data_IF_151737330013
#
_entry.id   IF_151737330013
#
_cell.length_a   1.000
_cell.length_b   1.000
_cell.length_c   1.000
_cell.angle_alpha   90.00
_cell.angle_beta   90.00
_cell.angle_gamma   90.00
#
_symmetry.space_group_name_H-M   'P 1'
#
loop_
_entity.id
_entity.type
_entity.pdbx_description
1 polymer ?
#
# COMPACT_ATOMS: atom_id res chain seq x y z
N UNK A 1 8.06 15.16 -7.14
CA UNK A 1 6.68 15.22 -6.15
C UNK A 1 7.06 15.05 -3.95
N UNK A 2 7.44 15.61 -3.63
CA UNK A 2 7.67 14.79 -2.52
C UNK A 2 6.66 14.58 -1.19
N UNK A 3 6.26 13.41 -0.33
CA UNK A 3 6.18 13.13 0.65
C UNK A 3 5.74 14.49 1.61
N UNK A 4 5.05 14.83 2.46
CA UNK A 4 4.86 15.36 3.32
C UNK A 4 5.79 14.88 4.64
N UNK A 5 6.28 15.43 5.15
CA UNK A 5 7.08 14.78 6.25
C UNK A 5 6.00 14.55 8.25
N UNK A 6 5.14 13.64 7.58
CA UNK A 6 4.14 13.54 8.64
C UNK A 6 4.30 12.42 8.63
N UNK A 7 4.86 11.73 10.38
CA UNK A 7 4.25 9.86 9.98
C UNK A 7 3.13 9.62 9.80
N UNK A 8 3.17 8.54 9.12
CA UNK A 8 1.63 7.36 8.77
C UNK A 8 1.80 6.04 9.06
N UNK A 9 0.67 5.36 9.20
CA UNK A 9 0.18 3.95 8.57
C UNK A 9 0.20 3.66 7.48
N UNK A 10 0.97 2.43 7.05
CA UNK A 10 0.32 1.98 5.92
C UNK A 10 -0.13 0.05 5.84
N UNK A 11 -0.28 0.02 5.08
CA UNK A 11 -1.11 -1.36 4.93
C UNK A 11 -1.64 -1.71 3.48
N UNK A 12 -0.72 -2.73 2.88
CA UNK A 12 -1.07 -3.66 2.28
C UNK A 12 -2.15 -4.50 1.74
N UNK A 13 -3.08 -4.28 1.16
CA UNK A 13 -4.07 -5.66 1.18
C UNK A 13 -3.51 -6.56 1.38
N UNK A 14 -4.87 -7.55 1.61
CA UNK A 14 -4.65 -9.19 2.11
C UNK A 14 -4.26 -9.77 1.02
N UNK A 15 -4.32 -10.97 1.57
CA UNK A 15 -3.91 -12.02 0.16
C UNK A 15 -5.18 -12.39 -0.94
N UNK A 16 -4.78 -12.05 -2.07
CA UNK A 16 -5.78 -12.97 -3.66
C UNK A 16 -5.19 -14.05 -3.62
N UNK A 17 -6.18 -14.77 -4.56
CA UNK A 17 -5.51 -15.82 -5.05
C UNK A 17 -4.58 -15.57 -6.76
N UNK A 18 -4.74 -14.79 -7.16
CA UNK A 18 -3.82 -14.14 -8.04
C UNK A 18 -2.05 -13.81 -7.10
N UNK A 19 -2.26 -13.28 -5.91
CA UNK A 19 -1.02 -13.37 -5.32
C UNK A 19 -0.60 -14.36 -4.67
N UNK A 20 -1.09 -15.51 -4.53
CA UNK A 20 -0.90 -16.71 -4.34
C UNK A 20 -0.62 -17.65 -5.40
N UNK A 21 -0.75 -17.10 -6.62
CA UNK A 21 -0.07 -17.59 -8.04
C UNK A 21 0.74 -16.94 -8.62
N UNK A 22 1.30 -15.96 -8.09
CA UNK A 22 2.15 -14.83 -8.90
C UNK A 22 1.99 -14.47 -9.83
N UNK A 23 0.80 -13.82 -9.71
CA UNK A 23 0.05 -13.32 -11.37
C UNK A 23 0.33 -11.69 -10.96
N UNK A 24 0.31 -10.80 -12.05
CA UNK A 24 0.50 -9.24 -11.66
C UNK A 24 -1.34 -8.72 -11.78
N UNK A 25 -1.97 -8.46 -10.77
CA UNK A 25 -3.12 -7.82 -10.65
C UNK A 25 -3.45 -6.53 -11.42
N UNK A 26 -2.37 -5.54 -11.03
CA UNK A 26 -2.60 -4.40 -11.55
C UNK A 26 -4.19 -3.74 -11.04
N UNK A 27 -4.92 -3.12 -12.08
CA UNK A 27 -6.33 -2.81 -11.98
C UNK A 27 -7.55 -3.70 -12.06
N UNK A 28 -7.22 -4.86 -12.18
CA UNK A 28 -7.80 -6.36 -12.33
C UNK A 28 -8.81 -6.03 -10.71
N UNK A 29 -9.79 -6.44 -10.74
CA UNK A 29 -11.00 -6.45 -9.61
C UNK A 29 -10.81 -7.54 -8.86
N UNK A 30 -9.86 -8.32 -8.45
CA UNK A 30 -9.33 -9.64 -7.55
C UNK A 30 -9.94 -9.14 -5.94
N UNK A 31 -10.39 -10.08 -5.45
CA UNK A 31 -10.99 -10.26 -4.45
C UNK A 31 -9.98 -10.95 -3.34
N UNK A 32 -10.29 -10.56 -2.28
CA UNK A 32 -9.55 -11.01 -0.86
C UNK A 32 -9.61 -12.25 -1.48
N UNK A 33 -8.73 -13.61 -0.87
CA UNK A 33 -9.24 -14.86 -0.80
C UNK A 33 -9.29 -15.22 1.01
N UNK A 34 -9.64 -16.48 1.31
CA UNK A 34 -10.02 -16.66 2.77
C UNK A 34 -8.60 -16.46 3.96
N UNK A 35 -7.35 -16.71 3.26
CA UNK A 35 -6.24 -16.15 3.93
C UNK A 35 -5.97 -14.61 3.81
N UNK A 36 -6.70 -13.82 2.64
CA UNK A 36 -6.69 -12.39 2.75
C UNK A 36 -7.33 -11.77 4.02
N UNK A 37 -8.69 -12.56 3.87
CA UNK A 37 -9.89 -12.05 4.78
C UNK A 37 -8.98 -11.82 6.57
N UNK A 38 -8.11 -13.38 6.89
CA UNK A 38 -7.66 -13.50 7.81
C UNK A 38 -6.16 -12.57 8.39
N UNK A 39 -5.83 -12.47 7.55
CA UNK A 39 -5.05 -11.50 7.47
C UNK A 39 -5.40 -10.06 7.65
N UNK A 40 -6.50 -9.74 7.07
CA UNK A 40 -6.73 -8.30 7.64
C UNK A 40 -7.39 -8.28 8.88
N UNK A 41 -8.34 -9.24 9.22
CA UNK A 41 -8.62 -9.78 10.93
C UNK A 41 -7.64 -9.40 12.19
N UNK A 42 -6.16 -10.09 11.28
CA UNK A 42 -5.45 -9.97 12.24
C UNK A 42 -4.58 -8.44 12.24
N UNK A 43 -4.19 -7.97 11.55
CA UNK A 43 -3.96 -6.75 11.23
C UNK A 43 -5.04 -5.15 11.75
N UNK A 44 -6.33 -5.79 11.92
CA UNK A 44 -7.44 -5.00 12.81
C UNK A 44 -6.95 -4.90 13.96
N UNK A 45 -6.81 -6.09 14.61
CA UNK A 45 -6.38 -6.26 16.18
C UNK A 45 -4.87 -5.39 16.58
N UNK A 46 -3.89 -5.56 15.60
CA UNK A 46 -2.79 -5.07 16.09
C UNK A 46 -3.09 -3.48 15.41
N UNK A 47 -3.76 -3.11 14.91
CA UNK A 47 -4.34 -1.55 14.63
C UNK A 47 -5.11 -0.99 15.70
N UNK A 48 -6.39 -1.75 16.12
CA UNK A 48 -7.25 -1.36 17.38
C UNK A 48 -6.43 -0.27 18.32
N UNK A 49 -5.32 -0.97 19.30
CA UNK A 49 -4.47 0.22 20.13
C UNK A 49 -3.88 1.40 19.48
N UNK A 50 -3.42 1.80 18.63
CA UNK A 50 -2.89 2.74 18.05
C UNK A 50 -3.20 4.11 17.73
N UNK A 51 -4.39 4.41 18.09
CA UNK A 51 -4.74 5.73 18.56
C UNK A 51 -4.94 6.32 16.66
N UNK A 52 -5.35 5.51 15.78
CA UNK A 52 -5.77 5.78 14.15
C UNK A 52 -6.99 6.64 14.70
N UNK A 53 -6.78 7.87 13.58
CA UNK A 53 -7.98 9.15 13.35
C UNK A 53 -8.03 9.20 11.97
N UNK A 54 -8.09 8.60 10.73
CA UNK A 54 -8.61 8.69 9.50
C UNK A 54 -8.01 7.38 9.04
N UNK A 55 -8.90 6.70 8.24
CA UNK A 55 -8.55 5.56 7.13
C UNK A 55 -9.03 6.28 5.75
N UNK A 56 -7.66 5.74 4.86
CA UNK A 56 -7.99 6.17 3.09
C UNK A 56 -7.32 4.95 2.76
N UNK A 57 -8.20 4.57 1.90
CA UNK A 57 -7.68 3.17 0.90
C UNK A 57 -8.14 3.59 -0.46
N UNK A 58 -7.86 2.25 -0.94
CA UNK A 58 -7.86 2.09 -2.58
C UNK A 58 -9.26 1.79 -3.02
N UNK A 59 -9.64 2.33 -3.90
CA UNK A 59 -11.01 1.91 -4.12
C UNK A 59 -11.48 0.38 -4.61
N UNK A 60 -10.18 -0.50 -4.92
CA UNK A 60 -10.26 -1.81 -5.63
C UNK A 60 -10.65 -2.82 -4.03
N UNK A 61 -11.31 -3.78 -4.52
CA UNK A 61 -12.18 -4.65 -4.02
C UNK A 61 -11.29 -5.44 -2.78
N UNK A 62 -9.80 -5.68 -3.21
CA UNK A 62 -9.26 -6.68 -2.02
C UNK A 62 -8.58 -4.96 -1.12
N UNK A 63 -8.34 -3.97 -2.00
CA UNK A 63 -8.03 -2.62 -0.42
C UNK A 63 -9.30 -2.32 0.18
N UNK A 64 -10.24 -2.07 -0.19
CA UNK A 64 -11.68 -1.83 0.40
C UNK A 64 -11.97 -2.38 1.06
N UNK A 65 -12.26 -3.62 0.90
CA UNK A 65 -12.56 -5.11 2.07
C UNK A 65 -11.04 -4.85 3.07
N UNK A 66 -10.39 -4.94 3.22
CA UNK A 66 -8.74 -4.79 3.89
C UNK A 66 -8.87 -3.11 5.20
N UNK A 67 -9.47 -2.45 4.24
CA UNK A 67 -9.86 -1.03 5.04
C UNK A 67 -11.33 -1.16 5.87
N UNK A 68 -12.35 -2.08 5.04
CA UNK A 68 -13.25 -1.95 6.01
C UNK A 68 -13.14 -2.83 7.10
N UNK A 69 -12.52 -4.17 7.03
CA UNK A 69 -12.21 -4.75 8.12
C UNK A 69 -11.08 -3.64 9.40
N UNK A 70 -10.45 -3.29 8.97
CA UNK A 70 -9.16 -2.65 10.34
C UNK A 70 -10.10 -1.53 10.28
N UNK A 71 -11.05 -0.81 9.35
CA UNK A 71 -11.73 0.38 10.10
C UNK A 71 -13.01 0.09 11.14
N UNK A 72 -13.60 -1.39 11.40
CA UNK A 72 -14.48 -1.62 11.82
C UNK A 72 -13.92 -1.65 13.57
N UNK A 73 -12.47 -2.04 13.12
CA UNK A 73 -12.02 -2.31 14.90
C UNK A 73 -11.17 -0.95 15.53
N UNK A 74 -11.14 0.10 14.42
CA UNK A 74 -10.90 1.26 14.86
C UNK A 74 -12.81 2.16 15.49
N UNK A 75 -13.44 1.71 14.36
CA UNK A 75 -14.84 2.33 15.10
C UNK A 75 -14.67 3.88 14.32
N UNK A 76 -14.08 3.84 12.98
CA UNK A 76 -13.77 4.85 11.97
C UNK A 76 -14.19 4.46 10.51
N UNK A 77 -14.84 5.77 9.63
CA UNK A 77 -15.24 5.36 8.25
C UNK A 77 -14.15 5.39 8.03
N UNK A 78 -14.55 4.61 6.15
CA UNK A 78 -12.89 4.64 5.22
C UNK A 78 -13.57 5.94 4.15
N UNK A 79 -12.51 6.60 3.86
CA UNK A 79 -12.85 7.52 2.93
C UNK A 79 -11.52 6.87 1.79
N UNK A 80 -12.15 7.15 0.09
CA UNK A 80 -11.54 6.56 -0.48
C UNK A 80 -10.98 7.70 -1.63
N UNK A 81 -9.83 7.03 -2.48
CA UNK A 81 -9.39 7.95 -2.98
C UNK A 81 -8.75 7.05 -4.42
N UNK A 82 -9.28 7.21 -5.18
CA UNK A 82 -9.24 6.73 -6.76
C UNK A 82 -7.50 6.73 -7.00
N UNK A 83 -6.76 7.29 -6.72
CA UNK A 83 -5.22 7.73 -7.08
C UNK A 83 -4.51 6.57 -6.18
N UNK A 84 -5.07 6.27 -4.98
CA UNK A 84 -4.15 5.18 -4.48
C UNK A 84 -4.39 3.62 -4.95
N UNK A 85 -5.12 3.30 -6.00
CA UNK A 85 -5.81 2.10 -6.87
C UNK A 85 -4.06 1.77 -7.38
N UNK A 86 -4.01 0.18 -7.25
CA UNK A 86 -2.56 -0.11 -7.89
C UNK A 86 -2.18 0.51 -9.64
N UNK A 87 -1.22 0.32 -10.19
CA UNK A 87 -0.76 0.32 -11.03
C UNK A 87 -1.62 0.00 -12.13
N UNK A 88 -2.00 0.38 -13.32
CA UNK A 88 -2.70 -0.23 -14.36
C UNK A 88 -1.67 -0.82 -14.99
N UNK A 89 -0.80 -2.41 -15.23
CA UNK A 89 -0.15 -2.45 -15.64
C UNK A 89 -0.37 -3.21 -17.37
N UNK A 90 -1.96 -2.91 -17.69
CA UNK A 90 -2.16 -3.05 -19.30
C UNK A 90 -2.00 -4.71 -19.61
N UNK A 91 -1.46 -4.59 -20.84
CA UNK A 91 -1.67 -6.37 -21.25
C UNK A 91 -0.77 -7.53 -20.23
N UNK A 92 -0.48 -7.05 -19.12
CA UNK A 92 0.66 -7.76 -18.58
C UNK A 92 -0.18 -8.48 -17.14
N UNK A 93 -1.46 -7.86 -17.02
CA UNK A 93 -2.44 -8.19 -15.86
C UNK A 93 -3.16 -9.62 -16.31
N UNK A 94 -2.75 -10.26 -15.06
CA UNK A 94 -3.02 -11.88 -15.06
C UNK A 94 -2.07 -12.84 -15.50
N UNK A 95 -0.95 -12.21 -15.85
CA UNK A 95 0.48 -12.80 -16.47
C UNK A 95 1.84 -13.00 -15.47
N UNK A 96 1.99 -13.72 -15.50
CA UNK A 96 2.96 -13.95 -14.16
C UNK A 96 3.95 -12.75 -14.08
N UNK A 97 4.55 -12.81 -12.70
CA UNK A 97 5.75 -11.58 -12.39
C UNK A 97 7.10 -12.38 -13.17
N UNK A 98 7.73 -11.12 -13.51
CA UNK A 98 9.00 -11.96 -14.12
C UNK A 98 9.96 -10.53 -14.25
N UNK A 99 10.91 -10.58 -14.71
CA UNK A 99 12.58 -9.80 -14.89
C UNK A 99 12.02 -8.36 -15.55
N UNK A 100 11.05 -7.92 -16.39
CA UNK A 100 10.97 -7.06 -16.50
C UNK A 100 10.74 -5.88 -15.05
N UNK A 101 10.13 -6.50 -14.54
CA UNK A 101 10.12 -5.51 -13.34
C UNK A 101 11.02 -4.56 -13.29
N UNK A 102 12.19 -5.17 -12.95
CA UNK A 102 13.27 -4.16 -12.62
C UNK A 102 13.56 -3.07 -14.01
N UNK A 103 13.16 -3.24 -15.06
CA UNK A 103 13.09 -2.74 -16.38
C UNK A 103 12.35 -1.17 -16.14
N UNK A 104 10.77 -1.94 -15.95
CA UNK A 104 9.70 -1.10 -15.44
C UNK A 104 9.62 0.19 -14.59
N UNK A 105 10.25 -0.34 -13.34
CA UNK A 105 10.94 0.52 -12.38
C UNK A 105 11.97 1.16 -12.64
N UNK A 106 12.90 0.63 -13.42
CA UNK A 106 14.22 2.08 -14.34
C UNK A 106 13.09 3.19 -15.20
N UNK A 107 12.54 2.96 -15.73
CA UNK A 107 11.98 3.54 -16.61
C UNK A 107 12.47 2.84 -18.04
N UNK A 108 12.79 1.59 -18.90
CA UNK A 108 13.46 1.25 -19.48
C UNK A 108 12.71 0.71 -20.62
N UNK A 109 11.05 0.11 -19.75
CA UNK A 109 10.27 -0.75 -20.26
C UNK A 109 8.73 -0.92 -19.49
N UNK A 110 7.72 -0.39 -20.55
CA UNK A 110 6.39 -0.26 -19.97
C UNK A 110 5.92 -1.45 -20.91
N UNK A 111 4.74 -1.96 -19.94
CA UNK A 111 3.71 -3.06 -20.52
C UNK A 111 2.69 -2.23 -21.59
N UNK A 112 2.58 -2.80 -22.84
CA UNK A 112 1.55 -2.72 -23.25
C UNK A 112 0.27 -2.25 -22.53
N UNK A 113 -0.20 -0.86 -22.76
CA UNK A 113 -1.36 0.02 -22.20
C UNK A 113 -0.98 0.50 -20.89
N UNK A 114 0.02 -0.14 -20.22
CA UNK A 114 1.02 0.16 -18.99
C UNK A 114 0.49 1.41 -18.87
N UNK A 115 0.59 2.06 -17.25
CA UNK A 115 1.22 2.97 -16.76
C UNK A 115 2.50 2.58 -16.38
N UNK A 116 3.49 4.25 -16.91
CA UNK A 116 4.85 3.82 -16.55
C UNK A 116 4.66 4.09 -15.05
N UNK A 117 5.84 3.72 -14.42
CA UNK A 117 6.44 4.02 -12.74
C UNK A 117 6.48 5.15 -12.47
N UNK A 118 7.22 6.13 -13.08
CA UNK A 118 7.32 7.45 -12.99
C UNK A 118 5.58 7.99 -13.05
N UNK A 119 4.73 7.82 -14.08
CA UNK A 119 3.04 8.22 -13.59
C UNK A 119 2.72 7.51 -12.00
N UNK A 120 3.07 6.18 -12.12
CA UNK A 120 2.56 5.88 -10.57
C UNK A 120 3.22 6.59 -9.42
N UNK A 121 4.28 7.02 -9.41
CA UNK A 121 4.72 7.45 -8.26
C UNK A 121 4.47 8.94 -8.34
N UNK A 122 4.29 9.55 -9.01
CA UNK A 122 3.26 10.94 -9.19
C UNK A 122 2.09 10.90 -8.55
N UNK A 123 1.22 9.89 -8.58
CA UNK A 123 -0.18 10.53 -8.35
C UNK A 123 -0.28 9.23 -6.83
N UNK A 124 0.76 8.08 -6.92
CA UNK A 124 1.10 7.96 -5.41
C UNK A 124 1.29 8.70 -4.40
N UNK A 125 2.82 9.60 -4.54
CA UNK A 125 2.86 10.87 -4.03
C UNK A 125 1.81 11.96 -3.48
N UNK A 126 1.02 11.98 -4.56
CA UNK A 126 -0.16 13.24 -4.46
C UNK A 126 -1.25 12.61 -3.74
N UNK A 127 -1.75 11.22 -3.79
CA UNK A 127 -2.88 10.81 -3.19
C UNK A 127 -2.49 10.61 -1.86
N UNK A 128 -1.31 10.14 -1.31
CA UNK A 128 -0.66 10.25 0.05
C UNK A 128 -1.21 11.43 0.98
N UNK A 129 -0.39 12.88 0.07
CA UNK A 129 -0.11 13.98 0.76
C UNK A 129 -1.40 14.33 1.31
N UNK A 130 -2.87 14.19 0.32
CA UNK A 130 -3.51 14.38 0.06
C UNK A 130 -4.83 13.63 1.35
N UNK A 131 -4.22 12.70 1.86
CA UNK A 131 -4.40 11.67 3.35
C UNK A 131 -3.87 12.40 4.14
N UNK A 132 -2.51 12.77 3.94
CA UNK A 132 -1.98 13.09 5.49
C UNK A 132 -2.44 14.94 6.03
N UNK A 133 -3.69 15.38 4.94
CA UNK A 133 -4.24 16.48 5.55
C UNK A 133 -5.10 16.09 6.55
N UNK A 134 -6.09 14.88 6.75
CA UNK A 134 -6.82 14.77 7.56
C UNK A 134 -6.07 14.35 8.70
N UNK A 135 -7.18 14.25 9.74
CA UNK A 135 -6.62 13.75 11.45
C UNK A 135 -5.84 12.91 11.46
N UNK A 136 -4.36 13.29 11.95
CA UNK A 136 -3.67 11.62 12.02
C UNK A 136 -3.63 11.69 13.82
N UNK A 137 -3.36 10.05 13.97
CA UNK A 137 -2.68 9.49 12.75
C UNK A 137 -3.32 9.01 11.64
N UNK A 138 -2.64 8.88 10.50
CA UNK A 138 -3.88 8.43 9.26
C UNK A 138 -3.41 7.08 8.77
N UNK A 139 -4.14 5.83 8.52
CA UNK A 139 -3.75 4.60 8.15
C UNK A 139 -4.05 4.88 6.44
N UNK A 140 -3.36 4.33 5.33
CA UNK A 140 -3.41 4.26 4.30
C UNK A 140 -3.13 2.85 3.87
N UNK A 141 -4.78 2.23 2.72
CA UNK A 141 -4.54 1.15 2.37
C UNK A 141 -4.80 1.27 0.97
N UNK A 142 -3.18 0.06 0.67
CA UNK A 142 -3.81 0.22 -0.87
C UNK A 142 -2.41 -1.27 -1.54
N UNK A 143 -1.18 -1.05 -2.07
CA UNK A 143 -1.16 -1.88 -3.27
C UNK A 143 0.44 -2.15 -3.26
N UNK A 144 1.42 -3.59 -3.60
CA UNK A 144 2.48 -3.42 -3.49
C UNK A 144 2.93 -2.41 -4.34
N UNK A 145 3.11 -2.93 -5.69
CA UNK A 145 3.74 -1.69 -6.47
C UNK A 145 3.40 0.00 -6.50
N UNK A 146 2.26 0.24 -5.84
CA UNK A 146 2.28 1.66 -5.20
C UNK A 146 3.15 1.89 -4.44
N UNK A 147 3.43 0.95 -3.35
CA UNK A 147 4.31 1.22 -2.21
C UNK A 147 5.47 0.64 -2.62
N UNK A 148 6.05 0.12 -3.42
CA UNK A 148 7.41 0.32 -4.03
C UNK A 148 7.65 1.69 -4.78
N UNK A 149 6.70 2.36 -5.05
CA UNK A 149 6.80 3.78 -5.96
C UNK A 149 6.85 4.85 -4.85
N UNK A 150 5.89 4.47 -3.68
CA UNK A 150 6.58 4.97 -2.45
C UNK A 150 7.61 5.46 -1.43
N UNK A 151 8.57 4.09 -1.89
CA UNK A 151 9.59 3.56 -0.97
C UNK A 151 11.01 4.70 -1.96
N UNK A 152 10.68 5.13 -3.17
CA UNK A 152 11.23 6.29 -3.67
C UNK A 152 11.51 7.32 -3.75
N UNK A 153 10.16 7.51 -2.94
CA UNK A 153 9.52 8.77 -2.43
C UNK A 153 10.54 9.28 -0.97
N UNK A 154 10.59 8.37 -0.70
CA UNK A 154 11.22 7.40 1.06
C UNK A 154 12.47 7.67 1.01
N UNK A 155 12.95 7.87 -0.27
CA UNK A 155 14.72 7.95 -0.24
C UNK A 155 15.49 6.30 0.29
N UNK A 156 14.05 5.54 -0.16
CA UNK A 156 14.44 4.04 0.33
C UNK A 156 14.10 2.92 -0.82
N UNK A 157 14.88 2.21 -1.57
CA UNK A 157 15.27 1.18 -2.26
C UNK A 157 13.59 0.56 -2.97
N UNK A 158 13.33 0.67 -4.03
CA UNK A 158 11.91 0.41 -4.96
C UNK A 158 11.54 -0.73 -4.82
N UNK A 159 12.26 -1.44 -5.52
CA UNK A 159 11.98 -2.90 -5.41
C UNK A 159 12.33 -3.96 -4.38
N UNK A 160 11.48 -4.08 -3.50
CA UNK A 160 10.71 -4.80 -2.08
C UNK A 160 10.13 -4.85 -1.58
N UNK A 161 9.32 -6.10 -1.69
CA UNK A 161 8.55 -6.86 -1.46
C UNK A 161 7.70 -6.61 0.14
N UNK A 162 6.57 -5.84 -0.13
CA UNK A 162 5.46 -5.16 1.07
C UNK A 162 4.92 -6.79 1.18
N UNK A 163 5.03 -7.49 2.43
CA UNK A 163 4.06 -8.14 2.94
C UNK A 163 2.38 -8.21 3.05
N UNK A 164 1.71 -8.94 2.54
CA UNK A 164 0.20 -8.52 3.03
C UNK A 164 -0.30 -8.29 4.16
N UNK A 165 -1.06 -7.11 4.21
CA UNK A 165 -1.51 -6.69 5.42
C UNK A 165 -0.63 -7.16 6.65
N UNK A 166 0.11 -6.60 6.89
CA UNK A 166 1.40 -6.08 7.73
C UNK A 166 1.63 -4.45 7.94
N UNK A 167 1.02 -4.00 9.07
CA UNK A 167 0.63 -2.50 9.29
C UNK A 167 2.36 -2.14 9.20
N UNK A 168 2.69 -1.02 8.59
CA UNK A 168 4.01 -0.27 8.09
C UNK A 168 3.67 0.72 8.82
N UNK A 169 4.32 1.70 10.01
CA UNK A 169 4.94 2.57 10.72
C UNK A 169 5.69 3.31 9.59
N UNK A 170 5.74 4.44 8.83
CA UNK A 170 6.81 4.90 7.77
C UNK A 170 6.60 6.21 8.95
N UNK A 171 7.80 6.56 9.13
CA UNK A 171 8.54 7.54 10.08
C UNK A 171 9.67 8.76 8.97
N UNK A 172 9.05 9.79 9.01
CA UNK A 172 9.88 10.98 8.42
C UNK A 172 11.35 10.21 8.64
N UNK A 173 12.75 11.32 7.91
CA UNK A 173 13.89 11.34 8.15
C UNK A 173 13.98 12.45 9.34
N UNK A 174 15.04 11.50 10.55
CA UNK A 174 15.35 12.37 11.47
C UNK A 174 15.89 14.01 10.69
N UNK A 175 16.69 14.90 11.53
CA UNK A 175 17.12 16.17 11.35
C UNK A 175 18.45 15.70 11.01
N UNK A 176 18.89 15.91 9.53
CA UNK A 176 19.62 16.05 8.64
C UNK A 176 20.09 14.28 7.59
N UNK A 177 18.61 13.52 8.21
CA UNK A 177 18.79 12.29 7.61
C UNK A 177 17.82 12.90 5.83
N UNK A 178 18.09 11.59 5.11
CA UNK A 178 17.27 11.69 3.97
C UNK A 178 16.60 10.56 3.80
N UNK A 179 16.39 9.43 4.36
CA UNK A 179 15.38 8.50 4.38
C UNK A 179 14.89 8.17 5.75
N UNK A 180 13.47 7.86 5.21
CA UNK A 180 12.78 7.14 6.15
C UNK A 180 12.90 6.21 7.11
N UNK A 181 12.17 5.90 7.54
CA UNK A 181 12.13 4.30 8.87
C UNK A 181 10.68 3.55 7.97
N UNK A 182 10.89 2.19 8.24
CA UNK A 182 9.47 1.89 7.70
C UNK A 182 10.23 1.03 9.01
N UNK A 183 8.31 1.06 10.06
CA UNK A 183 8.67 0.14 11.20
C UNK A 183 7.32 -0.85 11.31
N UNK A 184 7.50 -2.54 10.77
CA UNK A 184 6.51 -3.22 11.39
C UNK A 184 6.03 -3.35 12.57
N UNK A 185 5.02 -3.58 12.28
CA UNK A 185 4.13 -3.44 13.97
C UNK A 185 3.79 -5.12 13.60
N UNK A 186 3.29 -5.29 14.82
CA UNK A 186 2.83 -6.89 15.24
C UNK A 186 2.45 -7.12 16.33
N UNK A 187 1.48 -8.25 16.28
CA UNK A 187 0.42 -8.35 17.98
C UNK A 187 1.84 -8.63 18.85
N UNK A 188 1.21 -7.76 19.98
CA UNK A 188 2.19 -8.43 21.59
C UNK A 188 1.90 -10.14 21.59
N UNK A 189 2.77 -10.45 21.86
CA UNK A 189 2.74 -12.24 22.43
C UNK A 189 1.98 -11.93 23.27
N UNK A 190 1.09 -13.23 23.31
CA UNK A 190 0.00 -13.14 23.95
C UNK A 190 0.45 -13.97 25.57
N UNK A 191 -0.08 -13.20 26.76
CA UNK A 191 0.54 -13.34 27.92
C UNK A 191 0.26 -14.73 28.60
#
# INVERSE_FOLDING_TARGET
>A
LRLQATPFWFLRHGETDWNAQGLSQGRTDIPLNAVGVAQAERAARTLAPLGIASVVASPLSRARVTAEIAAAALGLPVSFDADLAEVNFGEQEGLPMGDWYDDWIAGDYTPIGAETFQQLRDRAAAAVNRALVLPGPVLVVAHGALFRALRLEMGLEANVRTPNALPLHLLPPAHGGTAWDIVPATLAPEA
#
